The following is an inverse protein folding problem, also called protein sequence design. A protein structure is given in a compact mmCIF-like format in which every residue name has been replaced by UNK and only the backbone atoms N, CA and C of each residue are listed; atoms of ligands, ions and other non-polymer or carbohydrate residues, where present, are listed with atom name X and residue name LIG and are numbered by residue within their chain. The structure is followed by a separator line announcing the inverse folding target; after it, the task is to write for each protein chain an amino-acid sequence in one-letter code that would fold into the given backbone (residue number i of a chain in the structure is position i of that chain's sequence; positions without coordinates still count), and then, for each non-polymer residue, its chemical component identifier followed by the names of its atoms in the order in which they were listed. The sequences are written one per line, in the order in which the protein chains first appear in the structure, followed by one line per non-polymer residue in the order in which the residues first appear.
data_IF_419443914424
#
_entry.id   IF_419443914424
#
_cell.length_a   1.000
_cell.length_b   1.000
_cell.length_c   1.000
_cell.angle_alpha   90.00
_cell.angle_beta   90.00
_cell.angle_gamma   90.00
#
_symmetry.space_group_name_H-M   'P 1'
#
loop_
_entity.id
_entity.type
_entity.pdbx_description
1 polymer ?
#
# COMPACT_ATOMS: atom_id res chain seq x y z
N UNK A 1 32.43 3.99 -10.41
CA UNK A 1 31.92 3.35 -9.19
C UNK A 1 30.98 4.41 -8.24
N UNK A 2 30.04 4.08 -8.04
CA UNK A 2 29.02 4.74 -6.94
C UNK A 2 29.56 5.31 -5.56
N UNK A 3 29.45 6.84 -5.81
CA UNK A 3 29.84 7.45 -4.52
C UNK A 3 29.48 7.33 -3.31
N UNK A 4 29.43 6.54 -2.47
CA UNK A 4 28.66 6.30 -1.33
C UNK A 4 29.30 7.27 -0.25
N UNK A 5 28.25 7.74 0.51
CA UNK A 5 29.01 8.55 1.57
C UNK A 5 29.54 7.85 2.46
N UNK A 6 31.25 8.26 2.82
CA UNK A 6 31.91 7.78 3.81
C UNK A 6 31.80 7.48 5.44
N UNK A 7 30.81 7.85 6.31
CA UNK A 7 30.25 7.62 6.92
C UNK A 7 29.33 6.61 6.89
N UNK A 8 28.38 6.44 5.63
CA UNK A 8 27.70 4.91 5.93
C UNK A 8 28.68 3.66 5.15
N UNK A 9 30.02 3.64 4.48
CA UNK A 9 30.54 2.48 4.58
C UNK A 9 31.29 2.04 5.87
N UNK A 10 31.63 3.10 6.55
CA UNK A 10 32.08 2.81 7.77
C UNK A 10 31.36 2.30 8.89
N UNK A 11 30.18 2.73 8.64
CA UNK A 11 29.03 2.01 9.27
C UNK A 11 28.87 0.80 8.90
N UNK A 12 28.66 0.64 7.76
CA UNK A 12 28.27 -0.34 7.38
C UNK A 12 29.58 -1.82 7.26
N UNK A 13 30.70 -1.30 6.95
CA UNK A 13 31.75 -2.06 7.50
C UNK A 13 31.79 -2.88 9.00
N UNK A 14 31.49 -2.15 10.10
CA UNK A 14 31.30 -2.40 11.57
C UNK A 14 30.35 -3.55 11.59
N UNK A 15 28.81 -3.46 11.17
CA UNK A 15 27.83 -3.80 11.09
C UNK A 15 27.80 -4.75 10.03
N UNK A 16 28.42 -5.22 9.07
CA UNK A 16 28.07 -6.61 8.19
C UNK A 16 29.64 -7.11 8.47
N UNK A 17 30.95 -7.26 9.12
CA UNK A 17 31.98 -7.47 9.16
C UNK A 17 32.33 -7.98 7.57
N UNK A 18 32.11 -9.46 7.99
CA UNK A 18 32.85 -10.65 6.95
C UNK A 18 31.70 -10.19 5.60
N UNK A 19 30.62 -9.91 5.50
CA UNK A 19 29.68 -10.10 4.46
C UNK A 19 29.83 -8.24 4.18
N UNK A 20 30.63 -7.60 4.43
CA UNK A 20 30.90 -6.07 3.94
C UNK A 20 31.15 -5.73 2.55
N UNK A 21 32.04 -6.80 2.02
CA UNK A 21 32.60 -7.01 0.83
C UNK A 21 31.43 -7.26 -0.30
N UNK A 22 30.94 -7.74 0.00
CA UNK A 22 29.82 -8.70 -0.92
C UNK A 22 28.23 -7.64 -0.86
N UNK A 23 28.45 -7.19 0.14
CA UNK A 23 27.61 -5.90 0.28
C UNK A 23 27.65 -4.85 -0.80
N UNK A 24 29.28 -4.27 -0.68
CA UNK A 24 29.76 -3.07 -1.37
C UNK A 24 29.35 -3.66 -2.97
N UNK A 25 30.00 -4.63 -3.09
CA UNK A 25 29.72 -5.34 -4.41
C UNK A 25 28.15 -5.59 -5.55
N UNK A 26 27.19 -5.15 -4.28
CA UNK A 26 25.83 -5.54 -4.61
C UNK A 26 26.18 -4.03 -5.61
N UNK A 27 26.37 -3.05 -5.09
CA UNK A 27 25.99 -1.52 -5.53
C UNK A 27 26.22 -1.55 -6.60
N UNK A 28 27.59 -2.37 -7.39
CA UNK A 28 27.59 -2.10 -8.80
C UNK A 28 27.36 -3.68 -9.60
N UNK A 29 26.31 -4.37 -9.34
CA UNK A 29 25.37 -5.62 -10.14
C UNK A 29 24.27 -4.89 -10.16
N UNK A 30 24.02 -5.32 -11.56
CA UNK A 30 22.49 -4.74 -12.03
C UNK A 30 21.49 -5.11 -10.86
N UNK A 31 20.56 -4.11 -10.38
CA UNK A 31 19.32 -4.54 -9.75
C UNK A 31 18.77 -5.10 -9.82
N UNK A 32 17.81 -5.90 -9.49
CA UNK A 32 16.10 -6.33 -10.26
C UNK A 32 15.33 -5.88 -9.67
N UNK A 33 14.44 -6.20 -11.04
CA UNK A 33 13.20 -5.13 -11.31
C UNK A 33 12.20 -5.91 -10.95
N UNK A 34 11.31 -5.23 -10.55
CA UNK A 34 9.71 -6.17 -10.53
C UNK A 34 8.35 -6.06 -10.74
N UNK A 35 7.25 -6.49 -11.15
CA UNK A 35 6.01 -6.05 -10.99
C UNK A 35 5.33 -7.09 -10.36
N UNK A 36 4.05 -6.65 -9.66
CA UNK A 36 3.02 -7.29 -8.84
C UNK A 36 1.41 -7.01 -9.43
N UNK A 37 0.88 -8.24 -9.79
CA UNK A 37 -0.30 -8.68 -10.21
C UNK A 37 -1.22 -7.60 -9.32
N UNK A 38 -2.42 -6.93 -9.69
CA UNK A 38 -3.90 -6.49 -9.24
C UNK A 38 -4.47 -7.73 -9.34
N UNK A 39 -4.79 -8.38 -8.75
CA UNK A 39 -5.68 -9.70 -8.29
C UNK A 39 -7.42 -8.75 -8.49
N UNK A 40 -7.54 -7.82 -8.38
CA UNK A 40 -8.97 -7.37 -8.72
C UNK A 40 -9.25 -7.21 -10.19
N UNK A 41 -8.05 -7.50 -11.13
CA UNK A 41 -7.80 -7.36 -12.46
C UNK A 41 -7.88 -8.51 -13.31
N UNK A 42 -6.85 -9.54 -12.63
CA UNK A 42 -6.47 -10.25 -13.18
C UNK A 42 -6.41 -11.63 -12.20
N UNK A 43 -6.27 -12.57 -13.04
CA UNK A 43 -5.69 -14.04 -12.38
C UNK A 43 -3.81 -14.04 -12.25
N UNK A 44 -3.46 -15.25 -11.12
CA UNK A 44 -2.30 -15.02 -11.76
C UNK A 44 -1.87 -15.67 -12.87
N UNK A 45 -2.64 -17.16 -13.04
CA UNK A 45 -2.87 -17.81 -14.51
C UNK A 45 -2.87 -17.78 -15.78
N UNK A 46 -4.27 -16.35 -15.75
CA UNK A 46 -3.89 -15.61 -16.97
C UNK A 46 -3.12 -14.57 -17.69
N UNK A 47 -2.29 -13.98 -16.09
CA UNK A 47 -1.55 -13.30 -16.36
C UNK A 47 0.10 -14.17 -17.09
N UNK A 48 0.23 -14.87 -16.34
CA UNK A 48 1.35 -15.88 -16.62
C UNK A 48 0.95 -16.59 -18.42
N UNK A 49 0.20 -17.07 -18.80
CA UNK A 49 -0.30 -17.06 -20.24
C UNK A 49 -0.59 -16.05 -21.20
N UNK A 50 -0.12 -14.90 -20.40
CA UNK A 50 -0.76 -13.83 -21.43
C UNK A 50 0.20 -12.47 -21.65
N UNK A 51 1.05 -12.38 -20.30
CA UNK A 51 1.96 -11.29 -20.11
C UNK A 51 3.08 -11.50 -21.63
N UNK A 52 3.57 -10.66 -21.54
CA UNK A 52 4.60 -10.27 -22.98
C UNK A 52 6.09 -9.93 -22.51
N UNK A 53 6.18 -10.26 -21.24
CA UNK A 53 7.38 -10.25 -20.48
C UNK A 53 7.82 -11.31 -20.03
N UNK A 54 9.19 -11.14 -19.68
CA UNK A 54 10.06 -12.43 -19.16
C UNK A 54 9.74 -12.74 -17.88
N UNK A 55 8.89 -13.49 -17.23
CA UNK A 55 8.58 -13.41 -15.60
C UNK A 55 9.08 -14.52 -15.22
N UNK A 56 9.73 -14.14 -13.67
CA UNK A 56 10.06 -15.17 -13.15
C UNK A 56 9.52 -14.43 -11.22
N UNK A 57 9.28 -15.83 -10.55
CA UNK A 57 8.58 -15.60 -9.51
C UNK A 57 9.39 -14.77 -8.75
N UNK A 58 9.16 -13.92 -7.50
CA UNK A 58 9.84 -13.66 -6.52
C UNK A 58 9.38 -14.20 -5.02
N UNK A 59 10.21 -14.69 -4.00
CA UNK A 59 10.17 -15.94 -3.22
C UNK A 59 9.56 -15.66 -2.20
N UNK A 60 9.01 -14.32 -1.68
CA UNK A 60 8.22 -13.85 -0.73
C UNK A 60 6.98 -13.70 -0.86
N UNK A 61 6.59 -13.55 -2.06
CA UNK A 61 4.91 -13.01 -2.85
C UNK A 61 4.61 -13.87 -3.52
N UNK A 62 3.43 -13.69 -3.49
CA UNK A 62 2.55 -14.78 -4.41
C UNK A 62 2.57 -14.04 -6.07
N UNK A 63 1.90 -12.84 -5.90
CA UNK A 63 1.32 -12.11 -6.61
C UNK A 63 2.65 -11.06 -7.75
N UNK A 64 4.45 -11.62 -7.10
CA UNK A 64 5.48 -10.61 -7.55
C UNK A 64 5.86 -11.34 -8.41
N UNK A 65 6.83 -10.85 -9.62
CA UNK A 65 7.24 -11.56 -10.13
C UNK A 65 8.47 -10.58 -10.49
N UNK A 66 9.73 -10.84 -10.88
CA UNK A 66 11.31 -9.94 -11.63
C UNK A 66 10.03 -10.05 -13.31
N UNK A 67 11.17 -8.99 -13.97
CA UNK A 67 10.74 -9.25 -15.34
C UNK A 67 12.35 -8.94 -15.99
N UNK A 68 12.51 -9.19 -16.98
CA UNK A 68 13.33 -9.32 -17.87
C UNK A 68 14.04 -7.45 -17.83
N UNK A 69 15.75 -7.68 -18.67
CA UNK A 69 15.99 -5.61 -18.12
C UNK A 69 15.32 -5.66 -20.10
N UNK A 70 15.27 -5.96 -20.77
CA UNK A 70 14.81 -5.68 -21.85
C UNK A 70 13.61 -5.08 -21.70
N UNK A 71 12.57 -5.87 -21.23
CA UNK A 71 11.66 -5.92 -20.53
C UNK A 71 10.93 -4.08 -20.67
N UNK A 72 10.03 -3.53 -21.17
CA UNK A 72 9.40 -1.97 -20.78
C UNK A 72 8.15 -1.83 -20.31
N UNK A 73 7.38 -2.45 -19.22
CA UNK A 73 6.33 -2.93 -18.34
C UNK A 73 5.54 -0.86 -18.30
N UNK A 74 6.52 -0.62 -17.97
CA UNK A 74 5.99 1.40 -17.96
C UNK A 74 4.87 1.66 -18.84
N UNK A 75 5.72 1.11 -19.76
CA UNK A 75 5.40 1.72 -21.86
C UNK A 75 3.81 0.25 -22.05
N UNK A 76 3.58 -0.53 -21.06
CA UNK A 76 2.39 -1.70 -21.81
C UNK A 76 1.41 -0.95 -21.45
N UNK A 77 0.01 -1.08 -22.48
CA UNK A 77 -0.86 -0.51 -21.73
C UNK A 77 -2.26 -1.46 -20.74
N UNK A 78 -1.51 -2.61 -20.44
CA UNK A 78 -1.34 -3.04 -18.92
C UNK A 78 -1.45 -2.47 -17.55
N UNK A 79 0.29 -1.83 -17.67
CA UNK A 79 0.34 -0.55 -16.60
C UNK A 79 -0.84 0.52 -16.67
N UNK A 80 -0.93 0.86 -17.79
CA UNK A 80 -2.26 1.98 -17.65
C UNK A 80 -3.32 1.50 -17.11
N UNK A 81 -3.90 0.37 -17.74
CA UNK A 81 -5.31 -0.07 -17.58
C UNK A 81 -4.96 -0.94 -15.69
N UNK A 82 -4.00 -1.11 -15.05
CA UNK A 82 -4.12 -1.14 -13.84
C UNK A 82 -4.04 -2.63 -13.29
N UNK A 83 -3.67 -3.31 -14.51
CA UNK A 83 -3.08 -4.84 -14.33
C UNK A 83 -2.09 -5.38 -13.30
N UNK A 84 -1.21 -4.50 -13.40
CA UNK A 84 -0.01 -4.71 -12.35
C UNK A 84 0.69 -3.54 -11.73
N UNK A 85 1.14 -3.40 -10.77
CA UNK A 85 1.83 -2.27 -10.29
C UNK A 85 3.44 -2.03 -10.23
N UNK A 86 4.67 -1.65 -10.65
CA UNK A 86 5.84 -2.05 -11.07
C UNK A 86 6.32 -1.49 -9.58
N UNK A 87 6.84 -2.40 -9.08
CA UNK A 87 7.14 -2.21 -7.55
C UNK A 87 8.60 -3.00 -7.38
N UNK A 88 9.28 -2.55 -6.62
CA UNK A 88 10.87 -3.09 -5.58
C UNK A 88 10.08 -4.03 -5.25
N UNK A 89 11.08 -5.18 -5.78
CA UNK A 89 10.67 -6.58 -5.10
C UNK A 89 10.70 -6.67 -3.25
N UNK A 90 11.92 -6.06 -2.75
CA UNK A 90 12.04 -6.47 -1.10
C UNK A 90 10.81 -5.32 -0.53
N UNK A 91 9.73 -4.14 -1.01
CA UNK A 91 9.02 -3.24 -0.98
C UNK A 91 7.51 -4.44 -1.25
N UNK A 92 7.69 -5.44 -1.55
CA UNK A 92 6.59 -6.49 -1.99
C UNK A 92 6.26 -7.58 -0.46
N UNK A 93 7.49 -7.63 0.42
CA UNK A 93 7.26 -8.48 1.55
C UNK A 93 6.41 -7.94 2.85
N UNK A 94 6.44 -6.37 2.76
CA UNK A 94 5.81 -5.69 3.57
C UNK A 94 3.97 -6.37 3.83
N UNK A 95 3.69 -6.09 2.65
CA UNK A 95 2.04 -6.55 2.75
C UNK A 95 1.61 -8.26 2.41
N UNK A 96 2.80 -8.78 1.85
CA UNK A 96 2.52 -10.47 1.95
C UNK A 96 2.70 -11.28 3.20
N UNK A 97 3.80 -10.03 4.26
CA UNK A 97 4.01 -10.92 5.32
C UNK A 97 2.97 -10.40 6.82
N UNK A 98 2.42 -9.36 6.06
CA UNK A 98 1.41 -8.37 6.87
C UNK A 98 0.14 -10.15 6.76
N UNK A 99 0.00 -10.13 5.58
CA UNK A 99 -1.11 -10.77 5.23
C UNK A 99 -2.64 -10.73 5.42
N UNK A 100 -3.05 -9.46 4.66
CA UNK A 100 -4.27 -8.91 4.69
C UNK A 100 -5.70 -10.03 3.72
N UNK A 101 -6.51 -10.17 5.13
CA UNK A 101 -7.74 -11.02 4.47
C UNK A 101 -8.83 -9.77 4.51
N UNK A 102 -9.69 -10.69 3.19
CA UNK A 102 -11.45 -10.05 3.19
C UNK A 102 -12.10 -9.38 3.77
N UNK A 103 -12.55 -8.26 4.20
CA UNK A 103 -13.28 -7.37 5.44
C UNK A 103 -12.56 -7.01 6.66
N UNK A 104 -11.54 -7.02 6.24
CA UNK A 104 -10.70 -6.17 7.29
C UNK A 104 -10.63 -4.47 6.77
N UNK A 105 -10.53 -4.08 8.20
CA UNK A 105 -10.39 -2.51 7.64
C UNK A 105 -8.88 -2.64 8.44
N UNK A 106 -8.03 -1.61 6.79
CA UNK A 106 -6.63 -1.80 6.83
C UNK A 106 -6.19 -0.43 6.57
N UNK A 107 -5.28 0.24 7.87
CA UNK A 107 -4.95 1.55 7.58
C UNK A 107 -3.11 1.56 7.01
N UNK A 108 -3.28 1.84 5.67
CA UNK A 108 -1.83 2.50 5.06
C UNK A 108 -0.95 3.94 5.63
N UNK A 109 -0.51 3.75 6.64
CA UNK A 109 -0.41 5.55 7.45
C UNK A 109 0.65 6.59 6.40
N UNK A 110 1.68 5.66 5.65
CA UNK A 110 2.47 6.50 5.10
C UNK A 110 2.59 5.96 3.45
N UNK A 111 1.69 6.18 2.81
CA UNK A 111 0.82 4.90 1.62
C UNK A 111 1.54 5.86 0.04
N UNK A 112 2.11 6.74 0.16
CA UNK A 112 2.37 7.54 -1.21
C UNK A 112 3.51 6.67 -1.46
N UNK A 113 3.74 6.49 -2.91
CA UNK A 113 2.92 6.72 -3.87
C UNK A 113 2.11 5.74 -4.39
N UNK A 114 1.62 4.44 -3.59
CA UNK A 114 0.51 3.66 -3.71
C UNK A 114 0.89 2.10 -4.00
N UNK A 115 1.88 1.71 -3.59
CA UNK A 115 2.38 0.58 -3.96
C UNK A 115 2.03 -0.56 -3.06
N UNK A 116 2.30 0.37 -1.69
CA UNK A 116 1.51 -1.00 -0.49
C UNK A 116 0.35 -1.07 -0.33
N UNK A 117 -0.46 -0.01 -1.05
CA UNK A 117 -1.81 0.37 -1.00
C UNK A 117 -2.46 -0.65 -1.85
N UNK A 118 -2.27 -0.53 -3.08
CA UNK A 118 -2.98 -1.27 -3.97
C UNK A 118 -2.15 -2.51 -3.69
N UNK A 119 -1.60 -3.39 -2.94
CA UNK A 119 -1.36 -4.97 -2.80
C UNK A 119 -2.57 -4.78 -1.79
N UNK A 120 -2.45 -4.27 -0.63
CA UNK A 120 -3.55 -4.48 -0.02
C UNK A 120 -5.05 -4.48 -0.36
N UNK A 121 -5.15 -3.26 -1.61
CA UNK A 121 -6.00 -3.69 -2.02
C UNK A 121 -6.53 -4.75 -3.32
N UNK A 122 -5.80 -5.31 -3.61
CA UNK A 122 -5.58 -6.53 -4.35
C UNK A 122 -5.83 -7.76 -3.42
N UNK A 123 -5.49 -8.17 -1.76
CA UNK A 123 -5.59 -9.07 -1.73
C UNK A 123 -6.66 -8.51 -0.44
N UNK A 124 -7.26 -7.86 -0.15
CA UNK A 124 -8.63 -7.15 0.42
C UNK A 124 -10.20 -7.77 -0.73
N UNK A 125 -10.22 -7.68 -2.13
CA UNK A 125 -10.70 -8.13 -3.01
C UNK A 125 -11.81 -7.73 -2.87
N UNK A 126 -12.12 -6.16 -2.94
CA UNK A 126 -13.12 -5.25 -2.44
C UNK A 126 -14.42 -5.51 -1.50
N UNK A 127 -13.49 -6.15 -0.76
CA UNK A 127 -14.29 -6.28 0.79
C UNK A 127 -13.69 -5.70 1.96
N UNK A 128 -14.34 -5.16 3.17
CA UNK A 128 -13.51 -4.18 3.94
C UNK A 128 -13.45 -2.91 3.48
N UNK A 129 -12.32 -2.10 4.28
CA UNK A 129 -12.24 -0.78 4.54
C UNK A 129 -10.85 -0.54 4.28
N UNK A 130 -10.16 0.12 3.13
CA UNK A 130 -8.79 0.69 3.29
C UNK A 130 -8.98 2.29 3.11
N UNK A 131 -8.34 2.49 4.31
CA UNK A 131 -7.70 3.87 4.42
C UNK A 131 -6.17 3.99 3.67
N UNK A 132 -5.72 5.00 3.56
CA UNK A 132 -4.57 5.09 2.82
C UNK A 132 -4.28 6.84 3.01
N UNK A 133 -3.09 7.03 3.65
CA UNK A 133 -3.04 8.78 4.23
C UNK A 133 -1.31 9.03 3.54
N UNK A 134 -1.31 10.13 3.15
CA UNK A 134 0.05 10.83 2.95
C UNK A 134 -0.17 12.07 3.58
N UNK A 135 1.11 12.45 4.34
CA UNK A 135 0.83 14.12 4.59
C UNK A 135 1.05 15.11 3.85
N UNK A 136 1.74 14.58 3.23
CA UNK A 136 2.55 16.20 1.91
C UNK A 136 1.46 15.88 0.44
N UNK A 137 0.90 16.87 0.15
CA UNK A 137 -0.24 16.84 -0.67
C UNK A 137 -0.24 16.54 -1.78
N UNK A 138 1.22 16.84 -2.35
CA UNK A 138 1.48 16.44 -3.88
C UNK A 138 1.51 15.07 -3.75
N UNK A 139 1.93 14.17 -2.66
CA UNK A 139 2.29 13.37 -3.07
C UNK A 139 0.87 12.20 -2.99
N UNK A 140 0.07 12.73 -2.33
CA UNK A 140 -1.11 11.93 -1.93
C UNK A 140 -1.99 12.11 -2.97
N UNK A 141 -1.38 13.28 -3.79
CA UNK A 141 -2.14 13.21 -5.00
C UNK A 141 -2.06 12.47 -6.22
N UNK A 142 -0.58 11.82 -5.89
CA UNK A 142 -0.12 10.59 -6.83
C UNK A 142 -0.83 9.62 -6.25
N UNK A 143 -0.76 9.04 -4.93
CA UNK A 143 -1.49 8.14 -4.25
C UNK A 143 -3.35 7.85 -4.86
N UNK A 144 -3.55 8.64 -4.49
CA UNK A 144 -4.99 9.13 -5.39
C UNK A 144 -5.71 8.89 -6.79
N UNK A 145 -4.41 9.26 -7.41
CA UNK A 145 -4.31 8.73 -9.08
C UNK A 145 -3.69 7.08 -9.09
N UNK A 146 -3.24 6.57 -8.77
CA UNK A 146 -2.48 5.36 -8.42
C UNK A 146 -4.08 4.38 -7.77
N UNK A 147 -4.76 5.12 -6.95
CA UNK A 147 -5.88 4.30 -6.35
C UNK A 147 -6.91 4.29 -7.54
N UNK A 148 -7.38 5.23 -8.13
CA UNK A 148 -7.44 5.37 -9.66
C UNK A 148 -7.33 4.20 -10.43
N UNK A 149 -5.82 4.54 -10.97
CA UNK A 149 -5.85 3.69 -11.86
C UNK A 149 -5.62 1.88 -11.51
N UNK A 150 -5.80 1.93 -10.41
CA UNK A 150 -5.54 -0.08 -9.73
C UNK A 150 -6.65 -0.45 -9.77
N UNK A 151 -8.11 0.89 -10.26
CA UNK A 151 -9.05 0.46 -9.63
C UNK A 151 -10.29 -0.37 -8.54
N UNK A 152 -9.39 0.76 -7.46
CA UNK A 152 -9.64 0.32 -6.16
C UNK A 152 -10.84 1.03 -5.72
N UNK A 153 -12.00 0.51 -5.40
CA UNK A 153 -13.40 0.71 -4.65
C UNK A 153 -13.71 1.17 -3.40
N UNK A 154 -13.06 0.27 -2.88
CA UNK A 154 -12.95 0.14 -1.22
C UNK A 154 -12.27 0.62 -0.36
N UNK A 155 -11.47 2.51 -0.91
CA UNK A 155 -10.20 2.95 -0.39
C UNK A 155 -10.94 4.16 -0.50
N UNK A 156 -10.21 5.30 1.18
CA UNK A 156 -10.31 6.26 1.11
C UNK A 156 -9.41 7.35 1.43
N UNK A 157 -8.86 7.74 0.87
CA UNK A 157 -7.58 8.47 0.58
C UNK A 157 -7.50 10.42 1.18
N UNK A 158 -6.54 9.88 2.45
CA UNK A 158 -6.57 11.35 3.33
C UNK A 158 -5.51 11.77 3.34
N UNK A 159 -4.96 13.32 3.48
CA UNK A 159 -4.16 13.99 3.56
C UNK A 159 -4.26 14.65 4.82
N UNK A 160 -3.70 13.70 5.80
CA UNK A 160 -3.71 13.81 7.18
C UNK A 160 -2.24 13.87 8.06
N UNK A 161 -2.18 14.43 9.34
CA UNK A 161 -1.18 14.05 10.01
C UNK A 161 -1.45 12.64 10.76
N UNK A 162 -0.68 11.85 11.17
CA UNK A 162 -1.24 10.79 12.32
C UNK A 162 -1.36 11.22 13.44
N UNK A 163 -1.49 12.16 14.57
CA UNK A 163 -2.45 12.42 15.51
C UNK A 163 -4.04 12.86 14.86
N UNK A 164 -4.32 13.45 13.64
CA UNK A 164 -5.50 13.90 13.39
C UNK A 164 -6.07 12.40 13.14
N UNK A 165 -5.44 11.61 12.56
CA UNK A 165 -6.17 9.87 11.90
C UNK A 165 -6.34 9.21 13.80
N UNK A 166 -5.29 9.41 14.54
CA UNK A 166 -5.51 8.70 16.04
C UNK A 166 -6.99 9.16 16.31
N UNK A 167 -7.24 10.72 16.32
CA UNK A 167 -8.21 11.39 17.13
C UNK A 167 -9.88 10.85 16.94
N UNK A 168 -9.39 10.30 15.22
CA UNK A 168 -10.65 10.04 14.28
C UNK A 168 -11.15 8.61 14.57
N UNK A 169 -9.91 7.96 14.37
CA UNK A 169 -9.63 6.29 14.49
C UNK A 169 -9.37 5.84 15.32
N UNK A 170 -9.88 5.67 16.41
CA UNK A 170 -8.78 5.21 18.20
C UNK A 170 -9.78 3.69 18.21
N UNK A 171 -8.44 2.75 17.64
CA UNK A 171 -8.84 1.47 18.20
C UNK A 171 -9.61 0.37 17.26
N UNK A 172 -9.29 1.02 15.47
CA UNK A 172 -10.32 0.75 15.00
C UNK A 172 -10.51 0.05 13.94
N UNK A 173 -8.56 0.08 13.66
CA UNK A 173 -8.19 -0.56 12.40
C UNK A 173 -7.62 -2.44 12.60
N UNK A 174 -8.31 -3.08 12.10
CA UNK A 174 -7.68 -4.86 12.10
C UNK A 174 -5.99 -4.82 11.77
N UNK A 175 -5.33 -4.22 10.86
CA UNK A 175 -3.73 -4.33 10.24
C UNK A 175 -3.64 -2.59 10.22
N UNK A 176 -2.40 -2.40 10.58
CA UNK A 176 -1.77 -1.06 9.98
C UNK A 176 -0.67 -1.24 8.96
N UNK A 177 -0.36 -0.67 8.24
CA UNK A 177 1.37 -0.56 7.56
C UNK A 177 1.53 0.67 8.05
N UNK A 178 3.12 0.58 8.09
CA UNK A 178 4.18 1.92 8.51
C UNK A 178 5.10 1.62 7.51
N UNK A 179 4.79 2.14 6.46
CA UNK A 179 6.21 2.24 5.65
C UNK A 179 6.92 3.53 6.14
N UNK A 180 7.26 3.58 7.21
CA UNK A 180 8.06 4.95 7.83
C UNK A 180 8.93 5.94 7.24
N UNK A 181 8.70 7.45 6.32
CA UNK A 181 9.90 7.71 6.45
C UNK A 181 10.79 8.15 6.89
N UNK A 182 12.02 7.56 6.17
CA UNK A 182 13.38 6.95 7.05
C UNK A 182 14.75 7.79 6.04
N UNK A 183 15.78 6.87 6.48
CA UNK A 183 17.05 7.88 5.98
C UNK A 183 17.41 7.41 4.26
N UNK A 184 16.87 6.26 4.12
CA UNK A 184 16.36 5.97 2.52
C UNK A 184 18.03 5.53 2.25
N UNK A 185 19.03 4.61 3.19
CA UNK A 185 19.72 3.84 2.56
C UNK A 185 19.61 2.74 1.78
N UNK A 186 18.76 2.03 1.90
CA UNK A 186 18.15 0.79 0.63
C UNK A 186 17.70 1.81 -0.93
N UNK A 187 17.64 2.69 -0.81
CA UNK A 187 17.22 3.16 -2.02
C UNK A 187 18.61 4.02 -2.50
N UNK A 188 19.83 3.73 -2.17
CA UNK A 188 21.17 4.67 -2.96
C UNK A 188 21.54 4.25 -3.90
N UNK A 189 21.26 3.14 -4.47
CA UNK A 189 21.32 2.81 -6.18
C UNK A 189 20.41 3.34 -6.86
N UNK A 190 19.12 3.79 -6.32
CA UNK A 190 18.24 4.43 -7.60
C UNK A 190 17.96 5.87 -7.40
N UNK A 191 18.64 6.58 -5.87
CA UNK A 191 18.01 7.84 -5.68
C UNK A 191 19.57 8.95 -5.44
N UNK A 192 19.96 9.32 -6.60
CA UNK A 192 20.88 9.95 -5.73
C UNK A 192 20.44 11.17 -4.67
N UNK A 193 19.71 11.64 -5.44
CA UNK A 193 19.00 12.72 -3.82
C UNK A 193 19.29 12.06 -2.42
N UNK A 194 19.00 10.62 -2.32
CA UNK A 194 18.94 10.30 -1.02
C UNK A 194 20.62 10.04 -0.24
N UNK A 195 21.01 9.94 -1.57
CA UNK A 195 22.54 9.39 -0.88
C UNK A 195 22.95 11.58 -0.47
N UNK A 196 22.46 12.42 -1.39
CA UNK A 196 23.10 13.68 -0.93
C UNK A 196 22.53 13.74 0.35
N UNK A 197 21.57 13.64 0.79
CA UNK A 197 20.64 14.50 1.72
C UNK A 197 20.68 12.98 2.76
N UNK A 198 21.98 12.26 3.13
CA UNK A 198 21.67 11.43 4.11
C UNK A 198 22.50 12.22 4.86
N UNK A 199 22.70 11.93 6.47
CA UNK A 199 23.71 11.65 7.24
C UNK A 199 23.46 11.28 8.58
N UNK A 200 24.33 10.84 9.47
CA UNK A 200 24.25 10.13 10.73
C UNK A 200 22.90 10.88 11.70
N UNK A 201 22.80 12.30 11.50
CA UNK A 201 21.64 13.08 12.06
C UNK A 201 20.36 12.77 11.21
N UNK A 202 20.42 13.11 10.61
CA UNK A 202 19.30 12.71 9.54
C UNK A 202 18.83 11.06 10.15
N UNK A 203 19.32 10.47 10.55
CA UNK A 203 18.97 8.91 10.63
C UNK A 203 18.23 9.42 12.49
N UNK A 204 19.24 9.69 12.99
CA UNK A 204 18.31 10.00 14.14
C UNK A 204 16.95 10.76 14.29
N UNK A 205 17.12 11.63 13.06
CA UNK A 205 15.85 12.39 13.39
C UNK A 205 14.33 11.71 12.33
N UNK A 206 15.05 10.48 11.93
CA UNK A 206 14.16 9.30 10.88
C UNK A 206 13.44 8.78 12.33
N UNK A 207 14.30 8.55 13.02
CA UNK A 207 14.03 7.73 14.43
C UNK A 207 13.32 8.34 15.41
N UNK A 208 13.62 9.36 15.60
CA UNK A 208 12.66 10.45 16.66
C UNK A 208 10.86 10.37 15.81
N UNK A 209 10.96 10.53 14.58
CA UNK A 209 10.00 10.46 13.92
C UNK A 209 9.23 9.47 13.83
N UNK A 210 9.64 8.09 13.61
CA UNK A 210 9.44 6.88 13.30
C UNK A 210 8.57 6.56 14.90
N UNK A 211 9.07 6.88 15.62
CA UNK A 211 8.31 6.65 17.14
C UNK A 211 7.49 7.43 17.46
N UNK A 212 7.21 8.23 16.99
CA UNK A 212 5.87 9.31 17.00
C UNK A 212 4.50 8.47 16.12
N UNK A 213 4.83 8.05 14.35
CA UNK A 213 4.38 7.46 14.06
C UNK A 213 3.84 6.22 14.11
N UNK A 214 4.83 5.44 14.86
CA UNK A 214 4.37 3.77 15.47
C UNK A 214 3.26 4.21 16.99
N UNK A 215 3.43 4.99 17.92
CA UNK A 215 2.71 5.53 18.81
C UNK A 215 1.41 5.65 18.45
N UNK A 216 1.24 6.77 17.78
CA UNK A 216 -0.10 6.72 17.05
C UNK A 216 -0.80 5.66 16.28
N UNK A 217 0.00 5.10 15.61
CA UNK A 217 -0.44 3.97 14.86
C UNK A 217 -1.15 2.62 15.97
N UNK A 218 -0.39 2.60 17.13
CA UNK A 218 -0.20 1.87 18.05
C UNK A 218 -1.94 1.83 18.73
N UNK A 219 -2.49 3.32 18.78
CA UNK A 219 -3.63 3.68 19.59
C UNK A 219 -4.63 3.94 18.38
N UNK A 220 -4.32 4.03 16.88
CA UNK A 220 -5.48 3.10 16.15
C UNK A 220 -5.76 1.72 15.71
N UNK A 221 -4.96 1.22 16.27
CA UNK A 221 -5.24 -0.33 16.19
C UNK A 221 -5.91 -1.09 17.14
N UNK A 222 -6.72 -1.79 16.75
CA UNK A 222 -6.96 -2.25 17.65
C UNK A 222 -7.04 -3.77 18.82
N UNK A 223 -7.31 -4.29 19.53
CA UNK A 223 -6.67 -5.39 20.08
C UNK A 223 -6.76 -6.78 19.34
N UNK A 224 -5.98 -6.90 19.45
CA UNK A 224 -5.52 -8.67 18.70
C UNK A 224 -5.44 -7.55 17.12
N UNK A 225 -4.95 -6.51 16.90
CA UNK A 225 -4.25 -6.02 15.79
C UNK A 225 -3.20 -6.38 15.47
N UNK A 226 -2.75 -6.05 14.19
CA UNK A 226 -1.41 -5.89 13.67
C UNK A 226 -0.97 -4.97 13.22
N UNK A 227 0.29 -4.25 13.74
CA UNK A 227 1.22 -3.13 12.56
C UNK A 227 2.08 -3.98 11.80
N UNK A 228 2.36 -3.65 10.80
CA UNK A 228 3.64 -3.97 9.45
C UNK A 228 4.35 -2.67 9.47
N UNK A 229 5.22 -2.46 10.31
CA UNK A 229 6.07 -1.42 10.66
C UNK A 229 7.31 -2.28 9.39
N UNK A 230 8.07 -0.62 8.64
CA UNK A 230 9.07 -1.35 7.38
C UNK A 230 9.54 -0.04 6.84
N UNK A 231 10.98 -0.12 6.82
CA UNK A 231 12.02 0.56 6.33
C UNK A 231 12.94 0.38 5.11
N UNK A 232 13.30 1.55 4.28
CA UNK A 232 13.93 1.34 3.24
C UNK A 232 15.56 1.55 4.29
N UNK A 233 15.76 1.46 5.05
CA UNK A 233 17.61 1.63 5.55
C UNK A 233 17.96 0.52 6.11
N UNK A 234 19.01 0.43 6.27
CA UNK A 234 19.95 -0.68 6.95
C UNK A 234 20.06 -0.34 8.46
N UNK A 235 19.90 0.94 8.89
CA UNK A 235 20.26 1.80 10.05
C UNK A 235 19.77 1.22 11.50
N UNK A 236 20.40 0.22 11.88
CA UNK A 236 19.60 0.01 13.34
C UNK A 236 19.09 0.86 14.13
N UNK A 237 19.34 1.97 14.50
CA UNK A 237 18.70 3.27 14.74
C UNK A 237 16.91 3.32 14.40
N UNK A 238 16.32 3.20 13.00
CA UNK A 238 15.71 3.42 12.70
C UNK A 238 14.71 1.75 12.22
N UNK A 239 15.64 0.51 13.07
CA UNK A 239 15.14 -0.60 12.66
C UNK A 239 14.94 -1.57 13.79
N UNK A 240 16.07 -2.19 14.24
CA UNK A 240 15.81 -2.68 15.53
C UNK A 240 16.02 -1.90 16.97
N UNK A 241 16.55 -1.00 17.12
CA UNK A 241 16.16 0.36 18.50
C UNK A 241 14.85 0.38 18.15
N UNK A 242 14.42 1.30 16.93
CA UNK A 242 13.26 1.68 16.85
C UNK A 242 12.27 0.58 17.93
N UNK A 243 12.23 -0.67 17.09
CA UNK A 243 11.52 -1.54 17.33
C UNK A 243 11.12 -2.14 19.22
N UNK A 244 12.78 -2.38 19.75
CA UNK A 244 12.64 -2.29 21.01
C UNK A 244 12.42 -1.03 21.69
N UNK A 245 12.76 0.32 21.50
CA UNK A 245 12.02 1.27 22.09
C UNK A 245 10.50 1.39 21.93
N UNK A 246 9.48 0.88 20.97
CA UNK A 246 8.09 0.81 20.92
C UNK A 246 8.17 -0.44 21.93
N UNK A 247 8.17 -1.52 21.78
CA UNK A 247 7.73 -2.60 22.69
C UNK A 247 8.17 -2.30 24.06
N UNK A 248 9.25 -1.15 24.42
CA UNK A 248 9.60 -0.80 26.11
C UNK A 248 8.48 0.39 26.73
N UNK A 249 7.78 0.89 25.03
CA UNK A 249 6.74 1.87 25.00
C UNK A 249 5.52 1.33 25.64
N UNK A 250 5.00 0.24 24.60
CA UNK A 250 4.06 -0.38 24.21
C UNK A 250 3.95 -2.38 24.72
N UNK A 251 4.02 -2.36 26.55
CA UNK A 251 4.13 -3.97 26.50
C UNK A 251 3.08 -4.65 26.24
N UNK A 252 1.98 -4.07 26.12
CA UNK A 252 0.92 -4.58 25.20
C UNK A 252 1.41 -5.28 23.50
N UNK A 253 2.53 -5.53 22.86
CA UNK A 253 2.71 -5.61 21.86
C UNK A 253 3.96 -6.57 22.05
N UNK A 254 3.88 -8.05 20.97
CA UNK A 254 4.93 -8.12 20.62
C UNK A 254 5.44 -8.66 19.27
N UNK A 255 6.51 -8.89 18.96
CA UNK A 255 7.35 -9.13 17.38
C UNK A 255 6.28 -10.51 17.14
N UNK A 256 5.64 -10.71 16.07
CA UNK A 256 4.67 -11.86 15.08
C UNK A 256 6.07 -12.54 14.91
N UNK A 257 5.99 -13.98 14.63
CA UNK A 257 7.14 -14.87 14.11
C UNK A 257 6.93 -14.84 12.96
N UNK A 258 7.33 -15.03 11.71
CA UNK A 258 6.76 -14.75 10.48
C UNK A 258 7.84 -15.47 9.53
N UNK A 259 6.74 -16.40 8.62
CA UNK A 259 8.13 -17.74 7.90
C UNK A 259 8.72 -16.70 6.89
N UNK A 260 9.90 -17.17 7.15
CA UNK A 260 11.39 -16.01 5.70
C UNK A 260 11.48 -17.06 4.66
N UNK A 261 10.97 -17.12 3.74
CA UNK A 261 11.58 -17.62 2.52
C UNK A 261 12.67 -16.96 1.95
N UNK A 262 13.81 -17.98 1.11
CA UNK A 262 14.89 -17.84 0.75
C UNK A 262 15.22 -16.49 0.43
N UNK A 263 16.31 -15.66 0.82
CA UNK A 263 16.55 -14.59 0.50
C UNK A 263 16.29 -13.75 1.71
N UNK A 264 15.62 -14.15 2.47
CA UNK A 264 15.20 -13.13 3.40
C UNK A 264 16.34 -13.18 4.86
N UNK A 265 16.60 -12.44 5.61
CA UNK A 265 17.15 -12.93 7.13
C UNK A 265 16.33 -12.09 8.47
N UNK A 266 16.83 -12.82 9.01
CA UNK A 266 16.05 -12.10 10.91
C UNK A 266 16.69 -11.05 11.17
N UNK A 267 16.11 -10.33 11.90
CA UNK A 267 16.53 -8.76 12.58
C UNK A 267 17.84 -9.22 13.42
N UNK A 268 18.49 -8.22 13.83
CA UNK A 268 19.81 -8.90 14.46
C UNK A 268 19.84 -7.98 16.21
N UNK A 269 19.57 -9.02 16.95
CA UNK A 269 19.47 -8.82 18.45
C UNK A 269 20.58 -8.00 19.17
N UNK A 270 21.73 -8.23 18.90
CA UNK A 270 23.21 -7.42 19.03
C UNK A 270 23.02 -6.03 18.51
N UNK A 271 22.18 -5.74 17.38
CA UNK A 271 21.59 -4.14 17.31
C UNK A 271 20.67 -3.20 17.67
N UNK A 272 20.32 -4.01 18.98
CA UNK A 272 19.40 -3.73 19.69
C UNK A 272 20.14 -2.97 21.10
N UNK A 273 19.25 -2.14 21.91
CA UNK A 273 20.45 -1.25 22.75
C UNK A 273 20.11 -2.36 24.04
N UNK A 274 19.64 -3.06 24.03
CA UNK A 274 19.07 -4.27 25.18
C UNK A 274 19.60 -5.98 24.33
N UNK A 275 19.71 -5.85 23.83
CA UNK A 275 20.31 -7.67 23.27
C UNK A 275 19.19 -8.10 23.56
N UNK A 276 17.65 -7.99 22.93
CA UNK A 276 16.32 -8.57 23.28
C UNK A 276 16.35 -9.52 21.81
N UNK A 277 16.27 -10.68 22.68
CA UNK A 277 16.47 -12.12 21.50
C UNK A 277 15.39 -11.69 20.31
N UNK A 278 13.99 -11.82 20.79
CA UNK A 278 12.97 -11.21 20.02
C UNK A 278 12.94 -10.50 18.86
N UNK A 279 13.75 -10.07 18.98
CA UNK A 279 14.59 -8.90 17.50
C UNK A 279 14.61 -9.77 16.51
N UNK A 280 15.39 -10.27 16.34
CA UNK A 280 15.52 -12.10 15.54
C UNK A 280 14.28 -12.42 14.67
N UNK A 281 12.77 -12.32 15.64
CA UNK A 281 11.43 -12.60 14.45
C UNK A 281 11.68 -11.58 13.66
N UNK A 282 11.74 -10.28 13.62
CA UNK A 282 11.76 -9.27 12.40
C UNK A 282 12.48 -9.59 11.18
N UNK A 283 12.97 -9.20 10.42
CA UNK A 283 13.20 -9.20 8.60
C UNK A 283 13.57 -8.10 8.24
N UNK A 284 15.10 -8.76 7.59
CA UNK A 284 16.47 -7.64 6.65
C UNK A 284 16.02 -8.62 5.59
N UNK A 285 15.95 -7.35 4.37
CA UNK A 285 16.58 -7.73 3.49
C UNK A 285 17.42 -7.30 3.00
N UNK A 286 18.38 -8.02 2.11
CA UNK A 286 19.60 -7.80 1.89
C UNK A 286 20.09 -7.24 0.58
N UNK A 287 20.68 -6.33 -0.37
CA UNK A 287 20.67 -6.07 -1.80
C UNK A 287 21.62 -7.26 -2.43
N UNK A 288 22.91 -8.19 -1.38
CA UNK A 288 23.77 -9.13 -1.66
C UNK A 288 23.14 -10.32 -1.82
N UNK A 289 22.15 -10.63 -1.20
CA UNK A 289 21.55 -11.93 -0.93
C UNK A 289 20.06 -11.88 -1.69
N UNK A 290 19.85 -11.60 -2.05
CA UNK A 290 18.40 -10.74 -3.04
C UNK A 290 18.65 -10.41 -4.59
N UNK A 291 19.28 -9.48 -4.92
CA UNK A 291 19.75 -8.62 -6.04
C UNK A 291 18.70 -7.59 -5.83
N UNK A 292 17.57 -7.10 -4.81
CA UNK A 292 17.45 -5.92 -5.29
C UNK A 292 17.63 -5.11 -4.09
N UNK A 293 16.38 -4.02 -3.47
CA UNK A 293 17.18 -2.67 -2.70
C UNK A 293 17.27 -3.58 -1.44
N UNK A 294 17.42 -2.98 -0.04
CA UNK A 294 16.85 -3.15 1.17
C UNK A 294 16.24 -3.05 1.83
N UNK A 295 15.43 -3.66 2.77
CA UNK A 295 14.01 -3.41 3.51
C UNK A 295 14.38 -3.95 4.77
N UNK A 296 13.38 -3.21 5.82
CA UNK A 296 13.56 -3.90 7.15
C UNK A 296 12.12 -3.93 7.50
N UNK A 297 11.40 -4.87 8.06
CA UNK A 297 10.21 -5.43 8.46
C UNK A 297 10.04 -6.08 9.59
N UNK A 298 9.13 -5.41 10.88
CA UNK A 298 8.20 -5.75 12.05
C UNK A 298 7.50 -6.40 12.01
N UNK A 299 6.94 -6.98 12.01
CA UNK A 299 4.65 -7.43 12.11
C UNK A 299 4.95 -7.83 13.83
N UNK A 300 4.33 -6.21 14.36
CA UNK A 300 4.11 -6.55 15.72
C UNK A 300 2.97 -6.49 15.77
N UNK A 301 2.13 -7.61 17.09
CA UNK A 301 0.87 -7.92 17.08
C UNK A 301 0.26 -7.31 18.85
N UNK A 302 -0.46 -6.96 18.67
CA UNK A 302 -1.25 -6.34 19.88
C UNK A 302 -1.74 -7.35 20.52
N UNK A 303 -2.13 -7.71 22.05
CA UNK A 303 -2.21 -8.82 22.87
C UNK A 303 -3.98 -8.06 22.36
N UNK A 304 -4.84 -9.00 22.97
CA UNK A 304 -6.45 -9.65 22.92
C UNK A 304 -6.42 -8.68 23.89
N UNK A 305 -7.96 -7.99 24.24
CA UNK A 305 -8.35 -7.42 25.73
C UNK A 305 -9.50 -8.42 25.81
N UNK A 306 -9.57 -8.39 27.24
CA UNK A 306 -11.08 -9.40 27.75
C UNK A 306 -11.58 -8.46 27.43
N UNK A 307 -12.60 -8.87 26.72
CA UNK A 307 -14.21 -8.17 27.01
C UNK A 307 -14.53 -6.68 26.09
N UNK A 308 -13.17 -6.47 25.42
CA UNK A 308 -12.91 -5.72 24.25
C UNK A 308 -14.30 -6.05 23.01
N UNK A 309 -14.58 -4.90 23.09
CA UNK A 309 -16.12 -5.08 22.02
C UNK A 309 -16.02 -4.26 20.91
N UNK A 310 -16.06 -4.36 19.71
CA UNK A 310 -15.60 -3.60 18.29
C UNK A 310 -17.20 -2.95 18.13
N UNK A 311 -17.64 -2.36 19.17
CA UNK A 311 -18.86 -1.26 18.98
C UNK A 311 -19.01 -0.06 19.57
N UNK A 312 -17.53 1.14 19.68
CA UNK A 312 -17.72 2.17 20.19
C UNK A 312 -18.74 2.93 19.79
N UNK A 313 -19.25 4.46 19.76
CA UNK A 313 -20.32 5.02 19.18
C UNK A 313 -19.41 5.37 18.05
N UNK A 314 -19.74 5.04 16.92
CA UNK A 314 -19.29 4.97 15.46
C UNK A 314 -20.53 6.20 14.85
N UNK A 315 -19.71 7.02 14.60
CA UNK A 315 -20.25 7.86 13.29
C UNK A 315 -20.51 7.79 12.00
N UNK A 316 -21.11 7.68 10.73
CA UNK A 316 -21.02 7.18 9.84
C UNK A 316 -21.61 8.20 9.06
N UNK A 317 -20.94 8.43 7.63
CA UNK A 317 -21.08 9.60 6.94
C UNK A 317 -22.34 9.72 6.35
N UNK A 318 -23.34 10.86 6.66
CA UNK A 318 -24.46 11.58 5.85
C UNK A 318 -24.17 10.94 4.11
N UNK A 319 -25.16 10.00 4.05
CA UNK A 319 -25.57 9.25 2.70
C UNK A 319 -26.37 10.63 2.07
N UNK A 320 -25.96 10.34 0.44
CA UNK A 320 -27.09 11.47 -0.44
C UNK A 320 -28.31 10.43 -0.14
N UNK A 321 -29.69 11.22 -0.22
CA UNK A 321 -31.20 11.25 0.10
C UNK A 321 -31.76 11.18 -1.36
N UNK A 322 -31.28 11.77 -2.20
CA UNK A 322 -32.17 12.72 -3.08
C UNK A 322 -32.10 11.94 -4.13
N UNK A 323 -33.12 10.35 -4.34
CA UNK A 323 -33.43 9.76 -5.42
C UNK A 323 -33.65 10.52 -6.61
N UNK A 324 -34.57 11.56 -6.49
CA UNK A 324 -35.12 12.28 -7.95
C UNK A 324 -33.83 12.99 -8.87
N UNK A 325 -32.57 13.41 -7.97
CA UNK A 325 -31.45 13.52 -8.77
C UNK A 325 -30.63 12.63 -9.52
N UNK A 326 -30.79 11.19 -9.13
CA UNK A 326 -30.01 10.18 -8.94
C UNK A 326 -30.82 9.56 -10.72
N UNK A 327 -32.01 10.04 -10.78
CA UNK A 327 -32.51 9.31 -12.41
C UNK A 327 -31.55 9.06 -13.31
N UNK A 328 -30.57 10.30 -13.43
CA UNK A 328 -29.65 10.10 -14.81
C UNK A 328 -28.54 9.03 -14.59
N UNK A 329 -27.99 9.20 -13.56
CA UNK A 329 -27.37 8.07 -13.02
C UNK A 329 -28.01 6.46 -12.58
N UNK A 330 -29.16 6.25 -12.04
CA UNK A 330 -30.03 5.28 -12.60
C UNK A 330 -30.20 4.63 -14.08
N UNK A 331 -29.96 5.60 -14.88
CA UNK A 331 -30.56 5.09 -16.34
C UNK A 331 -29.25 5.47 -16.40
N UNK A 332 -28.08 5.79 -17.27
CA UNK A 332 -26.58 5.55 -16.81
C UNK A 332 -26.24 4.14 -16.52
N UNK A 333 -26.57 3.35 -15.41
CA UNK A 333 -26.47 2.30 -14.88
C UNK A 333 -27.40 1.37 -15.63
N UNK A 334 -28.57 1.15 -16.09
CA UNK A 334 -29.07 -0.08 -16.97
C UNK A 334 -28.74 -0.08 -17.69
N UNK A 335 -28.70 1.04 -18.60
CA UNK A 335 -28.11 1.21 -20.14
C UNK A 335 -26.66 0.51 -20.32
N UNK A 336 -25.64 0.34 -19.32
CA UNK A 336 -24.28 0.30 -19.21
C UNK A 336 -23.83 -1.06 -18.53
N UNK A 337 -24.53 -1.24 -17.57
CA UNK A 337 -24.00 -2.31 -16.51
C UNK A 337 -25.23 -3.49 -16.95
N UNK A 338 -24.07 -4.70 -17.05
CA UNK A 338 -24.84 -6.03 -16.98
C UNK A 338 -25.74 -6.00 -15.46
N UNK A 339 -27.00 -6.47 -15.78
CA UNK A 339 -27.38 -7.30 -14.42
C UNK A 339 -27.10 -8.66 -14.03
N UNK A 340 -26.17 -9.21 -13.23
CA UNK A 340 -26.23 -10.65 -13.05
C UNK A 340 -26.23 -10.95 -11.24
N UNK A 341 -27.33 -10.93 -11.08
CA UNK A 341 -27.94 -10.91 -9.60
C UNK A 341 -27.55 -9.90 -8.51
N UNK A 342 -27.99 -10.71 -7.43
CA UNK A 342 -27.66 -9.86 -6.07
C UNK A 342 -26.13 -9.45 -5.33
N UNK A 343 -24.68 -10.68 -6.14
CA UNK A 343 -23.89 -9.83 -6.18
C UNK A 343 -23.58 -8.67 -7.30
N UNK A 344 -23.90 -8.74 -7.93
CA UNK A 344 -23.40 -7.70 -9.56
C UNK A 344 -22.84 -6.55 -8.82
N UNK A 345 -21.79 -5.86 -9.94
CA UNK A 345 -21.50 -4.40 -9.57
C UNK A 345 -22.81 -3.58 -10.06
N UNK A 346 -23.80 -3.80 -10.61
CA UNK A 346 -25.30 -2.93 -10.76
C UNK A 346 -25.87 -3.30 -9.40
N UNK A 347 -25.78 -4.13 -9.06
CA UNK A 347 -26.39 -4.17 -7.48
C UNK A 347 -25.94 -3.38 -6.51
N UNK A 348 -24.67 -3.94 -6.47
CA UNK A 348 -23.79 -2.38 -5.29
C UNK A 348 -23.96 -1.10 -5.79
N UNK A 349 -23.95 -0.64 -6.83
CA UNK A 349 -24.01 0.81 -7.48
C UNK A 349 -25.34 0.98 -7.61
N UNK A 350 -26.63 0.06 -7.09
CA UNK A 350 -27.83 0.84 -7.11
C UNK A 350 -28.58 0.52 -5.49
N UNK A 351 -27.67 -0.03 -5.09
CA UNK A 351 -28.12 -0.17 -3.80
C UNK A 351 -28.14 1.05 -2.68
N UNK A 352 -27.13 2.09 -3.29
CA UNK A 352 -27.50 3.52 -2.97
C UNK A 352 -26.92 4.17 -1.60
N UNK A 353 -27.14 3.10 -0.85
CA UNK A 353 -26.87 3.01 0.87
C UNK A 353 -25.46 4.15 1.10
N UNK A 354 -24.52 3.85 0.02
CA UNK A 354 -23.29 4.61 0.78
C UNK A 354 -22.89 5.53 -0.70
N UNK A 355 -24.10 6.15 -1.12
CA UNK A 355 -23.38 7.71 -1.60
C UNK A 355 -23.74 8.63 -1.35
N UNK A 356 -22.43 9.49 -1.68
CA UNK A 356 -22.61 10.70 -1.52
C UNK A 356 -21.83 11.72 -2.44
N UNK A 357 -22.22 13.16 -2.38
CA UNK A 357 -21.90 14.13 -3.09
C UNK A 357 -20.94 15.15 -2.81
N UNK A 358 -20.30 15.61 -3.41
CA UNK A 358 -19.01 16.45 -3.11
C UNK A 358 -18.82 17.41 -4.07
N UNK A 359 -19.49 18.72 -3.59
CA UNK A 359 -19.97 19.46 -5.01
C UNK A 359 -21.14 19.16 -6.28
N UNK A 360 -20.70 18.28 -7.87
CA UNK A 360 -21.12 17.81 -8.13
C UNK A 360 -20.57 16.26 -8.75
N UNK A 361 -19.80 15.62 -7.67
CA UNK A 361 -18.77 14.72 -8.04
C UNK A 361 -19.67 13.48 -7.35
N UNK A 362 -20.17 12.57 -7.55
CA UNK A 362 -20.59 11.49 -6.77
C UNK A 362 -19.50 10.03 -6.86
N UNK A 363 -20.08 9.80 -5.39
CA UNK A 363 -19.16 9.08 -4.99
C UNK A 363 -19.71 7.64 -4.25
N UNK A 364 -19.23 6.42 -4.58
CA UNK A 364 -19.77 5.21 -3.53
C UNK A 364 -18.89 5.25 -2.90
N UNK A 365 -18.92 5.56 -1.34
CA UNK A 365 -18.38 4.95 -0.02
C UNK A 365 -17.75 3.85 0.04
N UNK A 366 -16.95 3.42 1.07
CA UNK A 366 -16.64 1.95 1.24
C UNK A 366 -17.64 2.02 2.79
N UNK A 367 -18.10 0.87 2.91
CA UNK A 367 -19.14 0.32 3.88
C UNK A 367 -18.34 1.04 5.48
N UNK A 368 -17.28 0.27 5.68
CA UNK A 368 -17.19 0.59 7.23
C UNK A 368 -16.34 2.03 7.20
N UNK A 369 -16.41 3.32 5.97
CA UNK A 369 -16.19 4.60 5.93
C UNK A 369 -16.78 4.85 7.39
N UNK A 370 -15.82 5.53 8.84
CA UNK A 370 -16.47 6.62 9.26
C UNK A 370 -16.56 7.82 8.89
N UNK A 371 -17.64 8.54 9.93
CA UNK A 371 -17.69 10.22 9.05
C UNK A 371 -16.59 10.76 9.27
N UNK A 372 -16.29 11.64 8.29
CA UNK A 372 -14.68 12.17 8.06
C UNK A 372 -14.54 14.10 8.36
N UNK A 373 -15.76 14.48 8.61
CA UNK A 373 -15.81 15.67 9.00
C UNK A 373 -14.57 16.27 10.01
N UNK A 374 -13.85 17.15 9.11
CA UNK A 374 -12.96 18.34 9.88
C UNK A 374 -11.78 17.56 9.25
N UNK A 375 -11.69 16.16 8.47
CA UNK A 375 -10.13 15.67 7.92
C UNK A 375 -10.48 16.20 6.39
N UNK A 376 -9.15 16.17 5.90
CA UNK A 376 -8.58 16.74 4.77
C UNK A 376 -9.04 15.00 3.78
N UNK A 377 -9.70 14.88 3.00
CA UNK A 377 -9.78 13.70 1.93
C UNK A 377 -10.10 13.99 0.63
N UNK A 378 -8.90 13.52 -0.13
CA UNK A 378 -8.79 13.78 -1.32
C UNK A 378 -9.82 12.79 -2.31
N UNK A 379 -10.13 11.85 -1.90
CA UNK A 379 -10.75 10.66 -2.27
C UNK A 379 -11.63 10.00 -1.19
N UNK A 380 -12.54 10.35 -0.93
CA UNK A 380 -13.97 9.52 0.22
C UNK A 380 -14.15 7.80 -0.49
N UNK A 381 -14.30 7.31 -1.34
CA UNK A 381 -14.25 6.07 -2.10
C UNK A 381 -14.29 6.35 -3.85
N UNK A 382 -15.04 5.15 -4.10
CA UNK A 382 -15.14 4.89 -5.81
C UNK A 382 -15.89 6.35 -6.36
N UNK A 383 -14.89 7.11 -6.99
CA UNK A 383 -15.75 8.45 -7.76
C UNK A 383 -16.74 7.52 -8.85
N UNK A 384 -17.73 7.88 -8.82
CA UNK A 384 -18.71 7.51 -9.97
C UNK A 384 -18.66 8.08 -11.05
N UNK A 385 -19.01 9.63 -11.41
CA UNK A 385 -19.12 10.57 -12.04
C UNK A 385 -19.28 11.84 -11.49
N UNK A 386 -19.61 12.91 -12.76
CA UNK A 386 -20.17 14.02 -12.38
C UNK A 386 -21.88 13.88 -12.69
N UNK A 387 -22.04 14.81 -11.62
CA UNK A 387 -23.52 15.03 -11.75
C UNK A 387 -23.89 16.23 -12.38
N UNK A 388 -24.31 15.93 -13.44
CA UNK A 388 -24.65 17.35 -14.57
C UNK A 388 -26.03 18.11 -14.43
N UNK A 389 -26.36 19.07 -15.27
CA UNK A 389 -27.74 19.54 -15.25
C UNK A 389 -29.24 18.46 -15.69
N UNK A 390 -28.84 17.82 -16.91
CA UNK A 390 -29.27 16.80 -17.00
C UNK A 390 -28.89 15.50 -17.83
N UNK A 391 -28.08 15.25 -17.17
CA UNK A 391 -27.24 14.15 -17.76
C UNK A 391 -25.74 13.65 -16.00
N UNK A 392 -25.61 12.23 -16.43
CA UNK A 392 -24.77 11.77 -15.44
C UNK A 392 -23.36 11.95 -16.67
N UNK A 393 -22.67 11.76 -16.20
CA UNK A 393 -21.21 12.07 -16.84
C UNK A 393 -20.10 10.76 -16.25
N UNK A 394 -20.02 9.84 -16.67
CA UNK A 394 -19.12 8.67 -15.67
C UNK A 394 -17.97 8.93 -15.60
N UNK A 395 -17.26 8.53 -14.57
CA UNK A 395 -15.83 9.06 -14.15
C UNK A 395 -14.77 7.72 -14.88
N UNK A 396 -13.52 8.26 -15.25
CA UNK A 396 -12.68 7.13 -15.25
C UNK A 396 -12.35 6.00 -14.45
N UNK A 397 -12.59 6.61 -13.29
CA UNK A 397 -12.37 5.30 -11.99
C UNK A 397 -13.73 4.28 -11.98
N UNK A 398 -14.99 5.14 -12.61
CA UNK A 398 -15.50 4.12 -12.43
C UNK A 398 -15.44 2.99 -13.68
N UNK A 399 -14.73 3.37 -15.05
CA UNK A 399 -14.40 2.51 -15.86
C UNK A 399 -13.28 1.10 -16.33
N UNK A 400 -12.25 2.02 -14.82
CA UNK A 400 -11.55 0.92 -14.62
C UNK A 400 -11.87 0.15 -13.47
N UNK A 401 -12.62 0.60 -12.69
CA UNK A 401 -13.40 -0.39 -11.39
C UNK A 401 -13.95 -1.83 -11.89
N UNK A 402 -14.92 -1.42 -13.17
CA UNK A 402 -15.47 -2.53 -13.65
C UNK A 402 -14.89 -3.44 -14.41
N UNK A 403 -15.47 -4.77 -14.72
CA UNK A 403 -14.46 -5.55 -15.15
C UNK A 403 -15.36 -5.93 -16.45
N UNK A 404 -15.11 -6.89 -17.65
CA UNK A 404 -15.37 -6.84 -18.92
C UNK A 404 -16.93 -7.61 -18.49
N UNK A 405 -17.09 -8.57 -17.55
CA UNK A 405 -18.27 -9.11 -17.40
C UNK A 405 -19.29 -7.75 -16.84
N UNK A 406 -18.86 -7.24 -16.20
CA UNK A 406 -20.27 -6.30 -15.83
C UNK A 406 -20.71 -5.18 -16.39
N UNK A 407 -19.89 -5.25 -18.02
CA UNK A 407 -20.66 -4.17 -18.86
C UNK A 407 -21.56 -4.90 -19.83
N UNK A 408 -22.33 -4.05 -20.44
CA UNK A 408 -23.33 -4.20 -21.40
C UNK A 408 -23.30 -4.50 -22.80
N UNK A 409 -22.23 -3.89 -23.16
CA UNK A 409 -21.30 -3.39 -24.26
C UNK A 409 -19.44 -3.47 -23.88
N UNK A 410 -19.18 -4.39 -24.53
CA UNK A 410 -17.85 -4.49 -24.38
C UNK A 410 -16.95 -4.43 -25.77
N UNK A 411 -16.13 -3.73 -26.02
CA UNK A 411 -15.11 -3.81 -27.42
C UNK A 411 -14.01 -3.61 -26.78
N UNK A 412 -13.07 -4.50 -27.78
CA UNK A 412 -11.62 -5.39 -27.55
C UNK A 412 -11.09 -4.65 -28.47
N UNK A 413 -10.07 -4.08 -28.62
CA UNK A 413 -9.44 -2.88 -29.20
C UNK A 413 -7.78 -3.87 -29.59
N UNK A 414 -7.55 -4.46 -30.87
CA UNK A 414 -6.32 -4.88 -31.08
C UNK A 414 -5.26 -3.84 -30.34
N UNK A 415 -3.89 -4.03 -29.14
CA UNK A 415 -2.93 -3.30 -28.82
C UNK A 415 -2.24 -2.94 -30.34
N UNK A 416 -1.97 -3.55 -31.61
CA UNK A 416 -1.69 -3.17 -32.61
C UNK A 416 -2.42 -2.50 -33.19
N UNK A 417 -3.47 -1.84 -33.14
CA UNK A 417 -4.41 -0.53 -33.75
C UNK A 417 -3.46 0.56 -33.51
N UNK A 418 -3.62 1.20 -35.42
CA UNK A 418 -2.62 2.38 -34.90
C UNK A 418 -3.43 3.54 -34.31
N UNK A 419 -4.72 3.40 -34.55
CA UNK A 419 -5.47 4.10 -33.79
C UNK A 419 -5.18 4.56 -31.88
N UNK A 420 -4.93 3.58 -31.53
CA UNK A 420 -4.25 3.44 -29.66
C UNK A 420 -2.97 4.69 -29.47
N UNK A 421 -2.22 4.83 -30.45
CA UNK A 421 -1.03 5.93 -30.78
C UNK A 421 -1.33 7.44 -31.30
N UNK A 422 -2.34 7.59 -30.74
CA UNK A 422 -2.79 9.19 -30.90
C UNK A 422 -3.77 10.08 -29.77
N UNK A 423 -3.82 9.00 -28.77
CA UNK A 423 -3.86 9.47 -27.81
C UNK A 423 -3.73 9.73 -26.21
#
# INVERSE_FOLDING_TARGET
MMELPQAFKEKMERLLGAEYTEFLESYEKERKQGLRLNLLKTSREKFEQEAPFSLSPIPWTEEGYYYGKEDRPGLHPYHEAGVYYIQEPSAMAVVSLLDPKPGERILDLCAAPGGKTSHIASRLQGRGFLAANEIHPARAKILSQNVERMGIGNCAVFNETPDRLLRHFPEYFDRIVTDAPCSGEGMFRKDEAARGEWSPDNVKLCAERQAHILDCAAGMLKPGGTIAYSTCTFSPEEDEQAVEAFLDRHPEFHIKEVKKPEGLSGGVPQWGSKERPELARAVRIWPHKTGGEGHFIAILEKEKAEGWEDGGKRTYPAYWKDRKALRDYESFLKETIADLGEDSALSRLLDGRELTLNGEQLYLLPPELLAFDGLKVLRPGLHLGTMKKNRFEPSHALALWLREKDALRFCRMNPDSPRLAAS
#
